data_IF_343502580709
#
_entry.id   IF_343502580709
#
_cell.length_a   1.000
_cell.length_b   1.000
_cell.length_c   1.000
_cell.angle_alpha   90.00
_cell.angle_beta   90.00
_cell.angle_gamma   90.00
#
_symmetry.space_group_name_H-M   'P 1'
#
loop_
_entity.id
_entity.type
_entity.pdbx_description
1 polymer ?
#
# COMPACT_ATOMS: atom_id res chain seq x y z
N UNK A 1 -9.35 1.23 -26.38
CA UNK A 1 -8.75 1.01 -25.41
C UNK A 1 -9.19 1.25 -24.17
N UNK A 2 -10.06 1.34 -23.57
CA UNK A 2 -10.47 1.99 -22.32
C UNK A 2 -8.90 1.66 -20.87
N UNK A 3 -8.78 2.73 -20.68
CA UNK A 3 -7.43 2.44 -19.70
C UNK A 3 -7.83 1.53 -18.46
N UNK A 4 -8.05 0.50 -17.76
CA UNK A 4 -8.17 -0.18 -16.74
C UNK A 4 -8.53 0.39 -16.41
N UNK A 5 -9.77 0.41 -15.10
CA UNK A 5 -10.39 1.78 -14.07
C UNK A 5 -9.64 1.37 -13.14
N UNK A 6 -9.27 2.64 -12.30
CA UNK A 6 -8.36 2.97 -11.10
C UNK A 6 -9.27 2.08 -10.13
N UNK A 7 -8.48 1.02 -9.39
CA UNK A 7 -9.27 0.41 -8.92
C UNK A 7 -8.53 0.94 -7.02
N UNK A 8 -10.13 0.88 -6.40
CA UNK A 8 -9.86 1.48 -4.85
C UNK A 8 -10.27 0.58 -3.90
N UNK A 9 -9.23 0.27 -2.38
CA UNK A 9 -9.90 -0.40 -1.16
C UNK A 9 -9.92 0.25 -0.37
N UNK A 10 -10.98 0.26 0.40
CA UNK A 10 -11.75 1.06 1.43
C UNK A 10 -11.77 0.47 2.69
N UNK A 11 -11.06 0.69 3.78
CA UNK A 11 -10.96 0.07 4.93
C UNK A 11 -12.21 0.62 5.89
N UNK A 12 -13.01 0.01 6.22
CA UNK A 12 -14.21 0.33 6.77
C UNK A 12 -13.85 -0.23 8.19
N UNK A 13 -14.70 0.97 9.34
CA UNK A 13 -15.26 0.52 10.54
C UNK A 13 -16.37 -0.35 10.42
N UNK A 14 -16.61 -1.68 10.27
CA UNK A 14 -17.71 -2.24 10.34
C UNK A 14 -18.93 -2.18 11.45
N UNK A 15 -18.89 -1.45 11.94
CA UNK A 15 -19.75 -1.46 13.26
C UNK A 15 -20.72 0.25 12.70
N UNK A 16 -19.52 1.12 12.20
CA UNK A 16 -20.53 2.04 12.20
C UNK A 16 -20.19 2.90 10.67
N UNK A 17 -19.60 1.96 9.30
CA UNK A 17 -19.39 2.54 8.45
C UNK A 17 -19.04 3.58 8.08
N UNK A 18 -18.12 3.93 9.01
CA UNK A 18 -16.73 4.81 9.27
C UNK A 18 -15.68 4.68 8.37
N UNK A 19 -14.86 5.74 7.21
CA UNK A 19 -14.21 5.18 6.27
C UNK A 19 -12.73 5.64 7.01
N UNK A 20 -11.92 4.68 7.22
CA UNK A 20 -10.70 4.58 8.45
C UNK A 20 -9.49 5.11 7.16
N UNK A 21 -9.60 4.64 5.62
CA UNK A 21 -8.27 4.84 4.86
C UNK A 21 -8.41 4.54 3.78
N UNK A 22 -7.99 4.91 2.64
CA UNK A 22 -7.97 4.08 1.13
C UNK A 22 -6.55 4.00 0.21
N UNK A 23 -6.41 2.61 0.25
CA UNK A 23 -5.45 1.87 -1.26
C UNK A 23 -5.68 1.87 -2.50
N UNK A 24 -5.33 2.00 -3.38
CA UNK A 24 -5.39 2.46 -4.66
C UNK A 24 -4.38 2.11 -5.41
N UNK A 25 -4.71 1.19 -6.68
CA UNK A 25 -3.82 1.00 -7.64
C UNK A 25 -4.39 1.99 -9.00
N UNK A 26 -3.27 2.17 -9.82
CA UNK A 26 -3.74 2.07 -11.13
C UNK A 26 -2.27 2.12 -12.09
N UNK A 27 -2.55 2.60 -13.35
CA UNK A 27 -1.72 2.19 -14.72
C UNK A 27 -0.80 1.74 -14.23
N UNK A 28 -1.92 -0.09 -14.66
CA UNK A 28 -1.61 -1.38 -14.88
C UNK A 28 -1.18 -1.53 -16.09
N UNK A 29 0.09 -2.30 -16.26
CA UNK A 29 0.94 -2.54 -17.71
C UNK A 29 0.91 -4.28 -17.34
N UNK A 30 0.33 -4.46 -18.80
CA UNK A 30 -0.36 -5.74 -19.14
C UNK A 30 0.80 -6.61 -19.41
N UNK A 31 2.12 -5.71 -20.04
CA UNK A 31 3.24 -6.01 -20.46
C UNK A 31 4.55 -6.49 -18.95
N UNK A 32 4.42 -5.88 -18.84
CA UNK A 32 5.27 -5.80 -17.26
C UNK A 32 4.32 -6.44 -15.93
N UNK A 33 3.28 -6.83 -15.85
CA UNK A 33 2.50 -7.00 -14.96
C UNK A 33 2.13 -5.85 -13.63
N UNK A 34 2.48 -4.74 -13.86
CA UNK A 34 2.82 -3.92 -12.26
C UNK A 34 2.22 -2.77 -12.84
N UNK A 35 1.80 -2.47 -11.57
CA UNK A 35 0.86 -1.16 -11.14
C UNK A 35 1.75 0.05 -10.27
N UNK A 36 1.04 1.15 -10.13
CA UNK A 36 1.15 2.00 -9.31
C UNK A 36 0.28 1.78 -7.92
N UNK A 37 1.18 1.66 -6.69
CA UNK A 37 -0.39 1.87 -5.93
C UNK A 37 0.46 3.36 -4.85
N UNK A 38 -1.24 3.72 -4.32
CA UNK A 38 -1.21 4.90 -3.46
C UNK A 38 -1.73 4.55 -2.48
N UNK A 39 -1.84 5.45 -1.37
CA UNK A 39 -3.15 5.23 -0.14
C UNK A 39 -2.97 6.38 0.04
N UNK A 40 -4.04 6.80 1.27
CA UNK A 40 -4.64 8.13 1.98
C UNK A 40 -5.48 7.52 3.21
N UNK A 41 -4.74 8.16 4.42
CA UNK A 41 -5.96 8.32 5.69
C UNK A 41 -5.89 9.47 5.97
N UNK A 42 -7.27 10.19 6.44
CA UNK A 42 -7.80 11.08 6.47
C UNK A 42 -6.86 11.24 8.34
N UNK A 43 -6.31 12.81 8.46
CA UNK A 43 -6.15 13.06 9.46
C UNK A 43 -6.03 12.03 10.67
N UNK A 44 -7.27 12.36 10.79
CA UNK A 44 -8.34 11.72 12.40
C UNK A 44 -7.55 10.33 12.21
N UNK A 45 -6.99 9.67 11.49
CA UNK A 45 -6.99 8.29 11.36
C UNK A 45 -6.01 7.54 11.62
N UNK A 46 -4.56 8.99 11.58
CA UNK A 46 -3.39 8.35 11.21
C UNK A 46 -2.80 7.83 12.50
N UNK A 47 -1.73 7.62 12.43
CA UNK A 47 -0.85 6.88 13.81
C UNK A 47 -1.98 6.38 14.70
N UNK A 48 -2.48 5.48 14.30
CA UNK A 48 -3.36 4.25 14.77
C UNK A 48 -3.22 2.98 14.46
N UNK A 49 -2.43 2.74 13.42
CA UNK A 49 -1.78 1.39 13.10
C UNK A 49 -2.91 0.57 11.31
N UNK A 50 -3.92 1.36 11.13
CA UNK A 50 -4.73 1.09 9.84
C UNK A 50 -3.86 1.20 9.09
N UNK A 51 -2.96 2.39 8.26
CA UNK A 51 -2.09 1.68 7.41
C UNK A 51 -1.72 0.23 7.36
N UNK A 52 -1.03 -0.31 8.68
CA UNK A 52 -0.62 -2.02 8.36
C UNK A 52 -1.50 -2.49 8.01
N UNK A 53 -3.00 -2.46 8.69
CA UNK A 53 -3.51 -3.33 8.82
C UNK A 53 -4.28 -3.29 6.93
N UNK A 54 -4.68 -2.32 6.60
CA UNK A 54 -5.15 -2.00 5.07
C UNK A 54 -4.01 -3.00 4.25
N UNK A 55 -2.85 -1.90 4.67
CA UNK A 55 -1.73 -3.03 3.54
C UNK A 55 -1.44 -3.99 3.51
N UNK A 56 -1.38 -4.81 4.84
CA UNK A 56 -2.10 -6.19 5.16
C UNK A 56 -3.02 -7.01 3.95
N UNK A 57 -4.02 -6.42 4.13
CA UNK A 57 -5.36 -6.97 3.75
C UNK A 57 -5.02 -6.52 1.84
N UNK A 58 -4.94 -5.06 1.73
CA UNK A 58 -4.61 -5.18 0.81
C UNK A 58 -3.47 -6.35 -0.44
N UNK A 59 -2.45 -6.39 0.23
CA UNK A 59 -1.30 -6.91 -0.51
C UNK A 59 -1.81 -8.80 -0.57
N UNK A 60 -2.48 -9.05 1.03
CA UNK A 60 -3.30 -10.73 0.72
C UNK A 60 -3.47 -10.51 -0.36
N UNK A 61 -4.89 -9.48 -0.82
CA UNK A 61 -5.82 -9.44 -1.84
C UNK A 61 -5.30 -9.84 -3.28
N UNK A 62 -4.56 -8.95 -3.75
CA UNK A 62 -3.90 -8.37 -5.11
C UNK A 62 -2.97 -9.44 -5.76
N UNK A 63 -2.22 -9.88 -4.65
CA UNK A 63 -1.36 -10.98 -4.58
C UNK A 63 -1.97 -12.57 -4.60
N UNK A 64 -3.22 -12.65 -4.43
CA UNK A 64 -3.86 -13.62 -4.20
C UNK A 64 -3.85 -14.65 -5.31
N UNK A 65 -3.63 -15.81 -5.54
CA UNK A 65 -3.24 -16.65 -7.23
C UNK A 65 -4.20 -16.46 -7.49
N UNK A 66 -6.17 -16.25 -7.90
CA UNK A 66 -6.62 -16.11 -8.28
C UNK A 66 -7.13 -15.04 -8.85
N UNK A 67 -6.60 -13.86 -7.80
CA UNK A 67 -6.92 -12.41 -8.20
C UNK A 67 -6.64 -11.92 -9.45
N UNK A 68 -7.03 -11.08 -10.39
CA UNK A 68 -6.81 -10.30 -11.43
C UNK A 68 -7.09 -9.06 -11.64
N UNK A 69 -6.39 -7.92 -12.10
CA UNK A 69 -5.13 -8.43 -13.15
C UNK A 69 -4.12 -9.83 -12.29
N UNK A 70 -3.22 -10.38 -12.53
CA UNK A 70 -1.84 -10.68 -12.23
C UNK A 70 -1.35 -9.71 -11.89
N UNK A 71 -0.37 -9.50 -10.92
CA UNK A 71 0.81 -8.87 -10.27
C UNK A 71 1.91 -9.49 -10.24
N UNK A 72 3.02 -8.86 -10.83
CA UNK A 72 4.65 -9.37 -10.92
C UNK A 72 5.08 -8.66 -9.87
N UNK A 73 4.70 -6.85 -9.83
CA UNK A 73 5.37 -6.26 -9.19
C UNK A 73 4.16 -4.92 -8.28
N UNK A 74 4.08 -4.02 -7.86
CA UNK A 74 3.44 -2.92 -7.01
C UNK A 74 4.77 -2.03 -7.34
N UNK A 75 4.13 -1.18 -7.57
CA UNK A 75 5.75 0.06 -6.97
C UNK A 75 4.89 1.84 -6.60
N UNK A 76 5.31 2.14 -6.00
CA UNK A 76 4.74 3.79 -5.17
C UNK A 76 6.09 4.60 -5.17
N UNK A 77 5.60 6.19 -5.05
CA UNK A 77 6.05 7.09 -5.27
C UNK A 77 6.06 7.89 -4.11
N UNK A 78 7.06 8.15 -2.86
CA UNK A 78 6.96 9.31 -1.99
C UNK A 78 8.16 10.24 -1.91
N UNK A 79 7.63 11.47 -1.11
CA UNK A 79 8.18 12.52 -0.67
C UNK A 79 9.38 11.85 0.48
N UNK A 80 10.79 12.35 -0.04
CA UNK A 80 11.71 12.15 1.02
C UNK A 80 11.16 12.60 2.81
N UNK A 81 10.25 13.37 3.07
CA UNK A 81 10.32 13.88 3.83
C UNK A 81 8.55 13.36 4.30
N UNK A 82 7.54 12.61 3.86
CA UNK A 82 6.94 11.70 3.89
C UNK A 82 7.40 10.14 4.56
N UNK A 83 7.94 10.10 6.05
CA UNK A 83 8.58 9.10 6.97
C UNK A 83 7.28 8.17 7.34
N UNK A 84 6.35 8.64 7.57
CA UNK A 84 4.82 7.59 8.02
C UNK A 84 4.53 6.74 6.69
N UNK A 85 5.21 7.23 5.30
CA UNK A 85 4.90 6.08 3.88
C UNK A 85 5.77 5.05 3.90
N UNK A 86 7.02 5.80 4.28
CA UNK A 86 8.78 5.07 3.97
C UNK A 86 8.65 4.19 5.04
N UNK A 87 8.06 4.56 6.48
CA UNK A 87 8.15 3.62 6.66
C UNK A 87 7.09 2.18 6.97
N UNK A 88 6.27 2.63 6.32
CA UNK A 88 4.88 1.42 5.90
C UNK A 88 5.22 0.88 4.71
N UNK A 89 5.98 1.25 3.67
CA UNK A 89 6.48 0.58 2.30
C UNK A 89 7.92 -0.70 3.24
N UNK A 90 8.58 0.11 4.43
CA UNK A 90 9.66 -0.46 4.24
C UNK A 90 9.54 -1.96 4.96
N UNK A 91 8.14 -2.02 6.19
CA UNK A 91 7.83 -2.50 6.88
C UNK A 91 6.92 -3.97 6.27
N UNK A 92 6.29 -3.49 5.10
CA UNK A 92 5.73 -4.89 3.73
C UNK A 92 6.67 -5.45 3.27
N UNK A 93 8.50 -4.62 3.21
CA UNK A 93 9.17 -5.61 2.48
C UNK A 93 9.53 -4.81 1.25
N UNK A 94 9.20 -3.40 1.09
CA UNK A 94 8.97 -2.76 0.15
C UNK A 94 10.48 -2.42 0.08
N UNK A 95 11.02 -2.28 -1.24
CA UNK A 95 12.78 -1.96 -1.55
C UNK A 95 12.68 -0.36 -2.05
N UNK A 96 13.49 0.66 -1.72
CA UNK A 96 13.91 1.81 -2.43
C UNK A 96 14.44 1.26 -3.55
N UNK A 97 14.09 1.41 -4.79
CA UNK A 97 15.10 1.02 -5.79
C UNK A 97 15.35 2.50 -6.62
N UNK A 98 15.11 3.18 -6.62
CA UNK A 98 15.03 4.50 -7.17
C UNK A 98 15.17 5.94 -6.19
N UNK A 99 15.82 7.19 -6.45
CA UNK A 99 15.56 8.85 -6.19
C UNK A 99 15.52 9.19 -6.81
N UNK A 100 14.64 10.17 -7.32
CA UNK A 100 14.38 11.21 -8.02
C UNK A 100 14.75 12.57 -7.60
N UNK A 101 16.30 13.04 -7.36
CA UNK A 101 16.34 14.31 -6.81
C UNK A 101 15.99 15.97 -7.08
N UNK A 102 15.55 16.48 -5.98
CA UNK A 102 15.58 17.41 -6.08
C UNK A 102 13.95 17.40 -6.58
N UNK A 103 12.70 17.09 -6.31
CA UNK A 103 11.59 16.64 -6.95
C UNK A 103 10.43 17.17 -6.65
N UNK A 104 10.53 17.51 -5.17
CA UNK A 104 9.56 18.26 -4.96
C UNK A 104 9.80 19.20 -3.53
N UNK A 105 9.12 20.58 -4.47
CA UNK A 105 9.72 22.00 -3.51
C UNK A 105 8.65 22.23 -2.54
N UNK A 106 8.44 22.24 -1.22
CA UNK A 106 7.25 22.34 -0.10
C UNK A 106 7.72 23.08 0.79
N UNK A 107 7.26 24.60 1.33
CA UNK A 107 7.16 25.26 2.16
C UNK A 107 8.73 25.98 2.06
N UNK A 108 9.04 25.78 0.73
CA UNK A 108 10.39 26.91 0.77
C UNK A 108 11.96 25.77 0.72
N UNK A 109 11.51 24.50 0.86
CA UNK A 109 12.76 23.59 1.02
C UNK A 109 12.14 22.45 -0.57
N UNK A 110 13.60 22.25 -0.76
CA UNK A 110 13.70 20.59 -1.69
C UNK A 110 13.59 19.39 -1.04
N UNK A 111 12.83 18.65 -2.06
CA UNK A 111 13.12 17.34 -1.42
C UNK A 111 13.15 16.50 -2.50
N UNK A 112 13.95 15.13 -2.42
CA UNK A 112 13.68 14.25 -3.10
C UNK A 112 12.70 13.26 -3.28
N UNK A 113 12.28 12.40 -4.57
CA UNK A 113 11.70 11.24 -4.69
C UNK A 113 11.84 10.16 -4.37
N UNK A 114 11.00 9.01 -3.98
CA UNK A 114 11.93 8.13 -3.47
C UNK A 114 10.92 6.91 -3.97
N UNK A 115 11.39 6.05 -4.79
CA UNK A 115 10.57 4.80 -5.63
C UNK A 115 11.01 3.74 -5.06
N UNK A 116 9.61 3.07 -4.52
CA UNK A 116 9.65 1.73 -3.65
C UNK A 116 8.75 1.42 -4.71
N UNK A 117 9.40 -0.62 -4.21
CA UNK A 117 8.62 -1.29 -4.83
C UNK A 117 8.76 -3.11 -4.55
N UNK A 118 7.89 -3.28 -4.71
CA UNK A 118 7.88 -4.73 -4.18
C UNK A 118 7.46 -5.66 -5.03
N UNK A 119 8.66 -6.78 -5.77
CA UNK A 119 7.92 -7.96 -6.39
C UNK A 119 6.83 -8.99 -5.74
N UNK A 120 6.11 -10.02 -6.19
CA UNK A 120 5.66 -10.90 -5.80
C UNK A 120 6.66 -11.55 -5.09
N UNK A 121 7.32 -12.17 -5.57
CA UNK A 121 8.27 -13.56 -5.33
C UNK A 121 8.83 -13.02 -3.82
N UNK A 122 9.48 -11.47 -3.61
CA UNK A 122 8.93 -10.97 -1.96
C UNK A 122 8.15 -10.79 -1.19
N UNK A 123 7.44 -10.82 -0.96
CA UNK A 123 6.32 -10.89 -0.90
C UNK A 123 5.41 -12.27 -0.58
N UNK A 124 5.81 -13.62 -1.34
CA UNK A 124 5.13 -14.32 -0.89
C UNK A 124 6.58 -15.21 0.21
N UNK A 125 7.79 -14.63 -0.14
CA UNK A 125 9.12 -15.56 0.78
C UNK A 125 9.44 -14.86 2.00
N UNK A 126 8.94 -13.22 2.27
CA UNK A 126 8.86 -12.93 3.30
C UNK A 126 8.09 -12.35 4.37
N UNK A 127 6.76 -12.25 3.88
CA UNK A 127 5.53 -11.75 4.06
C UNK A 127 4.68 -12.96 4.88
N UNK A 128 4.77 -14.30 4.66
CA UNK A 128 4.31 -15.64 5.22
C UNK A 128 4.59 -15.00 7.18
N UNK A 129 5.20 -15.26 7.16
CA UNK A 129 5.04 -14.41 9.08
C UNK A 129 4.95 -13.23 9.51
N UNK A 130 4.91 -12.24 8.67
CA UNK A 130 3.77 -11.41 9.23
C UNK A 130 2.39 -11.27 9.26
N UNK A 131 1.90 -12.37 8.47
CA UNK A 131 0.61 -12.63 8.28
C UNK A 131 0.51 -13.42 9.66
N UNK A 132 0.78 -13.75 10.12
CA UNK A 132 0.54 -15.38 11.10
C UNK A 132 0.53 -14.33 12.20
N UNK A 133 1.43 -12.67 12.49
CA UNK A 133 1.55 -11.75 13.84
C UNK A 133 0.70 -11.12 13.65
N UNK A 134 -0.28 -10.40 12.15
CA UNK A 134 -0.91 -9.35 12.31
C UNK A 134 -2.27 -10.12 12.63
N UNK A 135 -2.42 -11.51 12.15
CA UNK A 135 -3.94 -12.14 12.24
C UNK A 135 -4.00 -12.39 13.76
N UNK A 136 -2.88 -12.10 14.61
CA UNK A 136 -3.08 -12.28 16.13
C UNK A 136 -3.49 -11.27 16.67
N UNK A 137 -3.19 -9.94 15.89
CA UNK A 137 -3.80 -8.81 16.51
C UNK A 137 -4.77 -8.67 15.76
N UNK A 138 -5.09 -8.78 14.66
CA UNK A 138 -6.78 -8.54 13.97
C UNK A 138 -7.54 -9.21 15.03
N UNK A 139 -7.23 -10.29 15.17
CA UNK A 139 -8.40 -11.10 16.26
C UNK A 139 -8.37 -10.49 17.67
N UNK A 140 -8.02 -9.56 17.65
CA UNK A 140 -7.79 -8.42 19.21
C UNK A 140 -8.76 -6.87 18.82
N UNK A 141 -8.64 -6.83 17.48
CA UNK A 141 -9.43 -5.72 17.50
C UNK A 141 -10.88 -6.09 16.46
N UNK A 142 -11.49 -4.83 16.68
CA UNK A 142 -12.99 -4.82 15.74
C UNK A 142 -12.95 -5.40 14.72
N UNK A 143 -14.05 -5.96 14.31
CA UNK A 143 -13.76 -6.61 12.70
C UNK A 143 -13.61 -5.68 11.95
N UNK A 144 -12.66 -5.53 10.76
CA UNK A 144 -12.56 -4.40 9.85
C UNK A 144 -13.04 -5.57 8.22
N UNK A 145 -13.39 -4.76 7.59
CA UNK A 145 -13.50 -5.31 6.01
C UNK A 145 -12.98 -4.65 4.85
N UNK A 146 -12.75 -5.16 3.78
CA UNK A 146 -12.31 -4.70 2.82
C UNK A 146 -13.42 -4.58 2.11
N UNK A 147 -13.91 -3.14 1.56
CA UNK A 147 -15.11 -2.78 0.21
C UNK A 147 -14.14 -2.23 -0.94
#
# INVERSE_FOLDING_TARGET
>A
EMDPPISHYVLIYKKTGEKLGMITYSDFNPRNYSAVIGFYFPEEHRHKGYGSILMALFLRTVFHPDYRPYFHKLWAETGAFNTASIHLMERFGFHRDGTIRDHYWLDGEIYDQYIYTLLRKEYLENNQKCHIELCSELNQVPRFGLS
#
